data_IF_057264767265
#
_entry.id   IF_057264767265
#
_cell.length_a   1.000
_cell.length_b   1.000
_cell.length_c   1.000
_cell.angle_alpha   90.00
_cell.angle_beta   90.00
_cell.angle_gamma   90.00
#
_symmetry.space_group_name_H-M   'P 1'
#
loop_
_entity.id
_entity.type
_entity.pdbx_description
1 polymer ?
#
# COMPACT_ATOMS: atom_id res chain seq x y z
N UNK A 1 -27.58 20.09 8.24
CA UNK A 1 -27.65 20.66 9.60
C UNK A 1 -27.28 20.45 10.66
N UNK A 2 -26.26 19.68 11.26
CA UNK A 2 -25.69 19.63 12.80
C UNK A 2 -24.30 19.19 12.82
N UNK A 3 -24.16 20.53 14.05
CA UNK A 3 -22.92 20.86 14.54
C UNK A 3 -22.45 19.87 15.32
N UNK A 4 -20.92 18.97 15.40
CA UNK A 4 -21.16 18.40 16.27
C UNK A 4 -19.26 19.45 17.29
N UNK A 5 -19.99 19.52 18.41
CA UNK A 5 -18.72 20.38 18.91
C UNK A 5 -17.40 18.97 19.64
N UNK A 6 -16.60 19.95 19.45
CA UNK A 6 -15.21 19.96 20.00
C UNK A 6 -15.59 19.66 21.68
N UNK A 7 -15.21 18.27 22.18
CA UNK A 7 -14.96 18.66 23.30
C UNK A 7 -13.46 18.60 24.10
N UNK A 8 -13.14 19.95 24.91
CA UNK A 8 -12.21 20.21 25.33
C UNK A 8 -11.61 19.24 26.54
N UNK A 9 -10.57 18.78 26.45
CA UNK A 9 -9.90 17.93 27.86
C UNK A 9 -9.98 18.38 29.14
N UNK A 10 -10.04 19.05 29.91
CA UNK A 10 -9.99 19.56 31.40
C UNK A 10 -8.75 18.69 31.80
N UNK A 11 -7.52 19.72 32.08
CA UNK A 11 -6.18 18.86 33.33
C UNK A 11 -6.84 18.89 34.35
N UNK A 12 -7.04 17.95 35.53
CA UNK A 12 -6.89 17.80 36.61
C UNK A 12 -5.48 17.51 37.58
N UNK A 13 -4.87 18.44 37.95
CA UNK A 13 -4.18 17.73 38.90
C UNK A 13 -4.26 17.27 40.16
N UNK A 14 -4.70 16.16 40.43
CA UNK A 14 -5.01 15.99 41.80
C UNK A 14 -3.55 14.93 42.72
N UNK A 15 -3.06 15.87 43.49
CA UNK A 15 -2.38 15.51 44.46
C UNK A 15 -2.76 13.98 45.49
N UNK A 16 -2.33 13.33 45.72
CA UNK A 16 -2.35 12.18 46.59
C UNK A 16 -0.77 11.76 47.09
N UNK A 17 -0.40 12.17 48.62
CA UNK A 17 0.47 11.54 49.23
C UNK A 17 0.72 10.64 49.90
N UNK A 18 1.03 9.78 49.94
CA UNK A 18 1.87 8.89 51.04
C UNK A 18 0.92 7.79 51.51
N UNK A 19 1.30 6.22 51.86
CA UNK A 19 0.76 5.60 52.84
C UNK A 19 1.84 4.15 52.24
N UNK A 20 3.16 4.56 52.97
CA UNK A 20 3.87 3.30 53.40
C UNK A 20 3.18 1.87 53.80
N UNK A 21 3.29 1.03 53.61
CA UNK A 21 2.97 -0.57 54.07
C UNK A 21 4.05 -1.49 53.15
N UNK A 22 4.91 -1.97 54.05
CA UNK A 22 5.50 -3.32 53.85
C UNK A 22 4.63 -5.00 53.72
N UNK A 23 4.75 -5.65 52.91
CA UNK A 23 4.52 -6.71 52.84
C UNK A 23 5.27 -7.12 51.39
N UNK A 24 6.48 -7.96 51.90
CA UNK A 24 6.62 -9.29 50.97
C UNK A 24 6.85 -9.21 50.00
N UNK A 25 7.98 -9.75 49.62
CA UNK A 25 8.59 -10.18 48.73
C UNK A 25 8.11 -11.59 48.44
N UNK A 26 7.45 -11.13 47.12
CA UNK A 26 7.30 -12.51 46.09
C UNK A 26 8.11 -11.98 44.58
N UNK A 27 9.23 -12.80 44.53
CA UNK A 27 9.70 -12.86 43.31
C UNK A 27 8.98 -12.78 42.18
N UNK A 28 8.22 -12.15 41.53
CA UNK A 28 8.02 -11.87 40.22
C UNK A 28 8.65 -11.52 39.07
N UNK A 29 9.38 -12.90 38.70
CA UNK A 29 9.76 -12.59 37.63
C UNK A 29 9.11 -12.22 36.14
N UNK A 30 10.04 -11.11 36.13
CA UNK A 30 9.38 -9.75 34.94
C UNK A 30 10.12 -10.61 33.49
N UNK A 31 9.18 -11.69 33.39
CA UNK A 31 9.65 -11.95 32.05
C UNK A 31 9.54 -10.27 31.18
N UNK A 32 10.51 -10.22 30.66
CA UNK A 32 11.07 -8.96 29.66
C UNK A 32 10.28 -9.43 28.80
N UNK A 33 9.54 -8.78 27.73
CA UNK A 33 8.87 -9.37 26.78
C UNK A 33 10.06 -8.84 25.87
N UNK A 34 10.73 -9.94 25.16
CA UNK A 34 11.55 -9.58 24.27
C UNK A 34 11.11 -8.27 22.93
N UNK A 35 12.00 -7.47 22.76
CA UNK A 35 11.55 -6.46 21.48
C UNK A 35 10.84 -7.35 20.56
N UNK A 36 9.63 -7.04 20.35
CA UNK A 36 9.51 -7.64 18.84
C UNK A 36 10.31 -7.16 17.89
N UNK A 37 11.12 -8.14 17.22
CA UNK A 37 12.10 -7.69 16.35
C UNK A 37 11.21 -7.10 14.88
N UNK A 38 11.55 -6.04 14.50
CA UNK A 38 11.00 -5.26 13.46
C UNK A 38 10.92 -6.39 12.23
N UNK A 39 9.74 -6.54 11.75
CA UNK A 39 9.34 -7.48 10.46
C UNK A 39 10.56 -7.59 9.27
N UNK A 40 11.13 -8.45 9.43
CA UNK A 40 12.30 -8.40 7.87
C UNK A 40 11.41 -8.49 6.63
N UNK A 41 11.50 -7.34 5.99
CA UNK A 41 9.97 -7.25 4.64
C UNK A 41 10.46 -8.88 3.83
N UNK A 42 10.05 -9.29 3.43
CA UNK A 42 9.92 -10.37 2.83
C UNK A 42 10.36 -10.14 1.77
N UNK A 43 11.53 -11.02 1.15
CA UNK A 43 12.40 -10.96 -0.30
C UNK A 43 11.56 -10.85 -1.41
N UNK A 44 12.14 -10.20 -2.25
CA UNK A 44 10.67 -9.81 -3.46
C UNK A 44 12.09 -10.02 -4.62
N UNK A 45 11.73 -10.90 -5.81
CA UNK A 45 12.68 -10.88 -7.21
C UNK A 45 11.35 -10.77 -7.97
N UNK A 46 12.14 -10.06 -9.34
CA UNK A 46 11.78 -9.74 -10.86
C UNK A 46 11.92 -11.39 -11.69
N UNK A 47 10.71 -11.64 -12.08
CA UNK A 47 11.35 -13.01 -12.88
C UNK A 47 10.87 -12.98 -14.51
N UNK A 48 11.27 -13.52 -15.24
CA UNK A 48 10.85 -13.67 -16.37
C UNK A 48 9.15 -13.77 -16.60
N UNK A 49 8.40 -12.94 -17.77
CA UNK A 49 7.43 -12.70 -17.90
C UNK A 49 6.78 -14.45 -18.82
N UNK A 50 5.73 -15.28 -18.18
CA UNK A 50 5.53 -16.18 -18.50
C UNK A 50 3.73 -16.07 -18.91
N UNK A 51 3.26 -16.90 -19.33
CA UNK A 51 1.76 -17.26 -19.99
C UNK A 51 0.99 -17.22 -18.58
N UNK A 52 1.03 -17.08 -17.61
CA UNK A 52 0.37 -16.62 -16.42
C UNK A 52 0.30 -15.39 -15.92
N UNK A 53 1.58 -14.85 -15.93
CA UNK A 53 1.99 -13.20 -15.44
C UNK A 53 0.99 -12.45 -16.91
N UNK A 54 0.91 -13.01 -18.31
CA UNK A 54 -0.23 -12.68 -19.36
C UNK A 54 -1.73 -13.10 -19.28
N UNK A 55 -1.95 -13.60 -18.59
CA UNK A 55 -3.40 -13.84 -18.20
C UNK A 55 -4.55 -12.95 -18.15
N UNK A 56 -3.84 -11.45 -17.80
CA UNK A 56 -5.05 -10.27 -17.71
C UNK A 56 -4.61 -8.93 -18.98
N UNK A 57 -3.82 -9.60 -19.63
CA UNK A 57 -3.09 -8.38 -20.50
C UNK A 57 -1.44 -8.42 -20.50
N UNK A 58 -0.84 -7.65 -20.99
CA UNK A 58 0.63 -7.73 -21.35
C UNK A 58 1.24 -6.74 -21.06
N UNK A 59 -0.21 -5.55 -21.10
CA UNK A 59 0.71 -4.27 -21.23
C UNK A 59 -0.17 -3.36 -19.74
N UNK A 60 0.01 -2.69 -19.14
CA UNK A 60 -0.93 -1.67 -18.35
C UNK A 60 -2.62 -1.18 -18.87
N UNK A 61 -2.28 -0.90 -20.20
CA UNK A 61 -3.47 -0.91 -20.85
C UNK A 61 -4.58 -1.95 -20.65
N UNK A 62 -4.22 -3.17 -21.18
CA UNK A 62 -4.82 -4.53 -21.39
C UNK A 62 -5.91 -4.86 -20.08
N UNK A 63 -5.01 -4.43 -19.07
CA UNK A 63 -4.96 -5.16 -17.66
C UNK A 63 -6.16 -4.18 -17.43
N UNK A 64 -5.90 -2.99 -17.70
CA UNK A 64 -7.09 -1.96 -16.91
C UNK A 64 -8.21 -1.96 -18.04
N UNK A 65 -8.20 -2.74 -18.82
CA UNK A 65 -9.67 -3.14 -20.00
C UNK A 65 -9.83 -4.53 -19.77
N UNK A 66 -9.18 -5.56 -18.90
CA UNK A 66 -9.73 -6.95 -19.00
C UNK A 66 -11.26 -6.88 -18.03
N UNK A 67 -12.00 -7.62 -18.28
CA UNK A 67 -13.41 -7.41 -18.16
C UNK A 67 -13.19 -8.30 -16.35
N UNK A 68 -12.42 -9.64 -15.96
CA UNK A 68 -11.76 -9.96 -15.61
C UNK A 68 -11.32 -8.78 -13.79
N UNK A 69 -10.41 -7.64 -14.47
CA UNK A 69 -9.85 -7.12 -13.29
C UNK A 69 -10.46 -5.58 -13.47
N UNK A 70 -10.77 -5.18 -14.51
CA UNK A 70 -11.85 -3.77 -14.38
C UNK A 70 -12.27 -2.96 -12.95
N UNK A 71 -13.41 -4.12 -12.69
CA UNK A 71 -14.10 -3.56 -11.50
C UNK A 71 -13.25 -4.14 -10.68
N UNK A 72 -12.52 -5.19 -10.24
CA UNK A 72 -11.62 -5.07 -9.06
C UNK A 72 -10.67 -4.10 -8.68
N UNK A 73 -10.41 -3.58 -10.00
CA UNK A 73 -9.30 -2.64 -9.84
C UNK A 73 -10.01 -1.15 -9.22
N UNK A 74 -11.06 -0.66 -9.93
CA UNK A 74 -11.55 0.00 -9.84
C UNK A 74 -12.37 0.12 -8.11
N UNK A 75 -12.84 -1.38 -7.87
CA UNK A 75 -12.95 -1.37 -5.97
C UNK A 75 -11.97 -1.38 -5.59
N UNK A 76 -10.93 -1.48 -6.10
CA UNK A 76 -9.58 -1.49 -5.03
C UNK A 76 -9.10 -0.38 -4.78
N UNK A 77 -9.08 0.68 -5.80
CA UNK A 77 -8.85 2.29 -5.60
C UNK A 77 -10.62 2.94 -4.69
N UNK A 78 -11.46 2.39 -5.23
CA UNK A 78 -12.78 3.29 -4.54
C UNK A 78 -13.03 4.52 -5.02
N UNK A 79 -13.37 5.93 -4.09
CA UNK A 79 -13.47 6.93 -4.27
C UNK A 79 -12.37 7.52 -5.03
N UNK A 80 -10.53 6.83 -4.81
CA UNK A 80 -9.85 7.50 -4.95
C UNK A 80 -9.51 7.46 -6.16
N UNK A 81 -10.21 6.86 -7.19
CA UNK A 81 -9.87 6.48 -8.92
C UNK A 81 -10.67 6.80 -9.39
N UNK A 82 -11.16 8.30 -9.60
CA UNK A 82 -11.16 9.27 -10.15
C UNK A 82 -10.84 10.65 -9.27
N UNK A 83 -10.47 11.70 -10.34
CA UNK A 83 -10.83 12.69 -9.97
C UNK A 83 -11.60 13.58 -9.01
N UNK A 84 -11.09 14.15 -7.51
CA UNK A 84 -11.48 14.69 -6.66
C UNK A 84 -11.27 16.65 -6.26
N UNK A 85 -12.44 17.30 -6.16
CA UNK A 85 -12.32 18.36 -6.17
C UNK A 85 -11.73 18.43 -4.26
N UNK A 86 -10.46 18.97 -3.89
CA UNK A 86 -9.99 19.30 -2.78
C UNK A 86 -11.42 20.36 -1.94
N UNK A 87 -11.21 20.21 -0.82
CA UNK A 87 -12.04 21.58 -0.32
C UNK A 87 -11.69 22.99 -0.52
N UNK A 88 -10.52 23.31 -0.89
CA UNK A 88 -9.81 24.46 -1.31
C UNK A 88 -9.82 24.47 -3.03
N UNK A 89 -10.70 24.18 -3.52
CA UNK A 89 -10.79 24.01 -5.15
C UNK A 89 -9.88 23.43 -6.10
N UNK A 90 -9.03 23.07 -5.18
CA UNK A 90 -7.73 22.41 -6.33
C UNK A 90 -8.42 20.56 -6.34
N UNK A 91 -8.14 20.56 -7.94
CA UNK A 91 -8.35 19.22 -8.35
C UNK A 91 -7.03 18.13 -8.11
N UNK A 92 -7.14 17.35 -7.66
CA UNK A 92 -6.77 16.39 -7.29
C UNK A 92 -6.63 15.11 -8.45
N UNK A 93 -5.85 14.28 -8.97
CA UNK A 93 -5.83 13.39 -9.86
C UNK A 93 -6.52 12.01 -9.37
N UNK A 94 -7.21 11.34 -10.02
CA UNK A 94 -7.59 9.95 -9.72
C UNK A 94 -6.31 9.16 -9.99
N UNK A 95 -6.68 7.70 -8.97
CA UNK A 95 -6.02 6.83 -9.17
C UNK A 95 -5.66 6.17 -11.06
N UNK A 96 -6.55 6.23 -11.37
CA UNK A 96 -6.67 6.33 -13.32
C UNK A 96 -6.07 6.42 -14.32
N UNK A 97 -5.70 8.18 -13.95
CA UNK A 97 -4.23 9.10 -14.71
C UNK A 97 -3.05 8.42 -13.91
N UNK A 98 -2.65 8.03 -13.28
CA UNK A 98 -1.13 7.64 -12.23
C UNK A 98 -0.92 6.11 -14.15
N UNK A 99 -2.22 5.55 -14.63
CA UNK A 99 -1.78 4.33 -15.50
C UNK A 99 -1.63 4.83 -17.01
N UNK A 100 -2.14 6.12 -16.96
CA UNK A 100 -1.84 6.66 -18.43
C UNK A 100 -0.53 6.72 -18.99
N UNK A 101 0.24 6.63 -18.38
CA UNK A 101 1.36 5.98 -18.56
C UNK A 101 1.75 4.83 -18.01
N UNK A 102 1.60 3.88 -18.78
CA UNK A 102 2.18 1.98 -18.17
C UNK A 102 3.30 1.29 -19.19
N UNK A 103 3.09 0.20 -19.09
CA UNK A 103 4.12 -0.45 -19.83
C UNK A 103 3.48 -1.95 -19.88
N UNK A 104 4.69 -2.78 -19.91
CA UNK A 104 4.57 -4.22 -20.36
C UNK A 104 4.52 -4.62 -18.42
N UNK A 105 3.55 -5.58 -18.13
CA UNK A 105 3.30 -6.49 -17.12
C UNK A 105 4.54 -7.17 -16.89
N UNK A 106 4.91 -6.86 -15.55
CA UNK A 106 5.99 -7.69 -15.27
C UNK A 106 5.81 -8.83 -14.17
N UNK A 107 6.83 -9.79 -13.65
CA UNK A 107 6.41 -11.14 -13.09
C UNK A 107 6.77 -10.85 -12.09
N UNK A 108 6.82 -10.95 -10.80
CA UNK A 108 8.24 -10.31 -9.46
C UNK A 108 7.43 -11.45 -8.39
N UNK A 109 8.34 -11.83 -7.78
CA UNK A 109 8.21 -12.91 -6.61
C UNK A 109 8.15 -12.58 -5.19
N UNK A 110 7.27 -12.48 -4.04
CA UNK A 110 7.15 -11.77 -2.96
C UNK A 110 7.14 -12.39 -2.02
N UNK A 111 7.94 -12.84 -1.01
CA UNK A 111 7.80 -14.12 0.23
C UNK A 111 7.56 -15.45 -0.08
N UNK A 112 7.24 -16.01 -1.64
CA UNK A 112 7.16 -16.94 -1.91
C UNK A 112 5.98 -16.83 -2.97
N UNK A 113 5.42 -15.98 -2.90
CA UNK A 113 4.42 -15.68 -3.83
C UNK A 113 4.43 -15.15 -5.32
N UNK A 114 3.89 -15.74 -6.39
CA UNK A 114 3.93 -14.76 -7.20
C UNK A 114 3.12 -14.07 -7.94
N UNK A 115 3.17 -12.61 -7.88
CA UNK A 115 2.05 -11.33 -8.10
C UNK A 115 2.47 -10.97 -9.99
N UNK A 116 1.68 -10.56 -10.55
CA UNK A 116 1.54 -9.58 -12.27
C UNK A 116 1.54 -8.23 -11.46
N UNK A 117 2.88 -7.45 -11.73
CA UNK A 117 2.88 -6.56 -11.36
C UNK A 117 2.38 -5.22 -12.93
N UNK A 118 2.08 -4.53 -12.28
CA UNK A 118 1.66 -3.30 -13.45
C UNK A 118 1.82 -2.07 -12.86
N UNK A 119 2.63 -1.43 -13.58
CA UNK A 119 3.44 -0.05 -13.20
C UNK A 119 2.71 1.25 -14.21
N UNK A 120 3.25 1.74 -13.60
CA UNK A 120 2.34 3.52 -14.19
C UNK A 120 2.95 4.51 -13.49
N UNK A 121 2.68 5.85 -14.01
CA UNK A 121 3.29 7.11 -13.64
C UNK A 121 1.91 8.49 -14.10
N UNK A 122 1.61 9.55 -13.46
CA UNK A 122 0.75 9.88 -14.09
C UNK A 122 2.08 11.40 -14.60
N UNK A 123 1.43 11.42 -16.39
CA UNK A 123 1.98 11.80 -17.28
C UNK A 123 2.70 13.57 -17.02
N UNK A 124 4.15 13.46 -17.05
CA UNK A 124 5.05 14.68 -16.49
C UNK A 124 5.50 14.56 -15.27
N UNK A 125 4.71 13.59 -14.07
CA UNK A 125 5.39 13.94 -13.42
C UNK A 125 5.92 12.34 -12.59
N UNK A 126 6.47 11.45 -13.64
CA UNK A 126 6.73 10.10 -12.91
C UNK A 126 7.92 10.06 -11.45
N UNK A 127 8.60 11.16 -11.25
CA UNK A 127 9.59 11.00 -10.27
C UNK A 127 8.76 11.40 -9.09
N UNK A 128 7.59 11.52 -8.82
CA UNK A 128 6.60 11.88 -7.74
C UNK A 128 5.47 11.28 -7.51
N UNK A 129 5.00 11.18 -9.10
CA UNK A 129 3.81 10.44 -9.18
C UNK A 129 3.41 9.12 -9.83
N UNK A 130 3.46 8.07 -8.96
CA UNK A 130 3.83 6.54 -9.42
C UNK A 130 2.64 5.60 -8.54
N UNK A 131 2.74 4.74 -9.23
CA UNK A 131 1.27 3.74 -8.88
C UNK A 131 2.27 2.27 -9.41
N UNK A 132 2.05 1.35 -8.06
CA UNK A 132 2.02 -0.11 -8.94
C UNK A 132 0.98 -0.85 -8.50
N UNK A 133 0.70 -1.54 -8.96
CA UNK A 133 -0.20 -2.81 -8.84
C UNK A 133 0.13 -3.94 -8.71
N UNK A 134 -0.08 -4.75 -7.97
CA UNK A 134 -0.06 -6.21 -7.47
C UNK A 134 -1.02 -7.23 -7.83
N UNK A 135 -1.44 -7.97 -8.66
CA UNK A 135 -2.46 -8.78 -9.10
C UNK A 135 -1.87 -10.28 -8.70
N UNK A 136 -1.84 -11.29 -7.63
CA UNK A 136 -1.62 -12.76 -7.16
C UNK A 136 -2.29 -13.31 -8.70
N UNK A 137 -1.25 -14.01 -9.05
CA UNK A 137 -1.59 -15.03 -10.11
C UNK A 137 -2.71 -15.55 -10.45
N UNK A 138 -3.66 -15.71 -9.27
CA UNK A 138 -4.96 -16.36 -9.39
C UNK A 138 -5.67 -15.10 -9.23
N UNK A 139 -5.74 -14.06 -9.36
CA UNK A 139 -6.77 -12.74 -9.71
C UNK A 139 -7.24 -12.30 -8.49
N UNK A 140 -6.62 -12.16 -7.35
CA UNK A 140 -6.71 -11.90 -5.93
C UNK A 140 -5.85 -12.41 -4.95
N UNK A 141 -5.34 -11.90 -4.46
CA UNK A 141 -5.82 -10.43 -3.64
C UNK A 141 -5.19 -9.39 -5.10
N UNK A 142 -5.67 -8.25 -4.98
CA UNK A 142 -5.09 -7.45 -5.28
C UNK A 142 -4.64 -6.30 -4.33
N UNK A 143 -3.33 -5.63 -4.85
CA UNK A 143 -3.04 -4.79 -3.32
C UNK A 143 -2.04 -3.43 -4.41
N UNK A 144 -2.20 -2.70 -4.17
CA UNK A 144 -1.68 -0.99 -4.70
C UNK A 144 -0.66 -0.34 -4.12
N UNK A 145 0.07 0.34 -4.34
CA UNK A 145 0.42 1.76 -3.82
C UNK A 145 0.68 3.03 -4.83
N UNK A 146 0.40 4.12 -4.66
CA UNK A 146 0.07 5.41 -5.50
C UNK A 146 1.42 6.04 -4.44
N UNK A 147 1.95 6.52 -4.87
CA UNK A 147 2.93 7.44 -4.75
C UNK A 147 2.45 9.05 -5.36
N UNK A 148 2.17 9.62 -4.15
CA UNK A 148 1.79 10.95 -4.46
C UNK A 148 2.01 12.09 -3.72
N UNK A 149 3.15 12.88 -4.05
CA UNK A 149 4.05 14.16 -3.88
C UNK A 149 5.04 13.96 -2.47
N UNK A 150 5.29 12.90 -2.48
CA UNK A 150 6.30 12.36 -1.08
C UNK A 150 5.12 11.16 -0.24
N UNK A 151 4.05 11.07 -0.19
CA UNK A 151 3.37 10.01 0.60
C UNK A 151 2.83 9.46 -0.56
N UNK A 152 3.33 7.93 -0.16
CA UNK A 152 2.45 6.81 -0.29
C UNK A 152 1.25 6.05 0.38
N UNK A 153 0.03 6.12 -0.37
CA UNK A 153 -1.03 5.69 -0.11
C UNK A 153 -1.22 3.96 -0.71
N UNK A 154 -1.86 3.10 0.27
CA UNK A 154 -1.50 1.84 0.13
C UNK A 154 -3.18 1.29 0.08
N UNK A 155 -3.32 0.04 -0.77
CA UNK A 155 -4.91 -0.35 -1.33
C UNK A 155 -4.58 -1.85 -1.06
N UNK A 156 -5.83 -2.17 -0.75
CA UNK A 156 -6.06 -3.79 -0.92
C UNK A 156 -7.53 -4.19 -1.31
N UNK A 157 -7.77 -5.44 -2.20
CA UNK A 157 -9.43 -5.95 -2.69
C UNK A 157 -8.75 -7.56 -2.16
N UNK A 158 -10.17 -7.91 -1.77
CA UNK A 158 -9.31 -8.81 -1.09
C UNK A 158 -10.10 -9.38 -0.06
N UNK A 159 -11.08 -10.60 0.55
CA UNK A 159 -11.60 -11.06 1.74
C UNK A 159 -11.02 -11.10 3.19
N UNK A 160 -9.70 -10.39 3.20
CA UNK A 160 -8.78 -10.60 4.70
C UNK A 160 -8.41 -9.46 5.76
N UNK A 161 -9.20 -8.85 6.59
CA UNK A 161 -8.44 -8.07 6.99
C UNK A 161 -7.01 -8.19 7.26
N UNK A 162 -6.60 -9.26 7.58
CA UNK A 162 -4.65 -9.22 7.58
C UNK A 162 -3.98 -9.03 6.54
N UNK A 163 -4.96 -8.52 5.14
CA UNK A 163 -4.13 -7.95 3.80
C UNK A 163 -3.62 -6.64 4.10
N UNK A 164 -4.63 -5.93 5.24
CA UNK A 164 -4.56 -4.14 5.48
C UNK A 164 -2.94 -4.31 6.02
N UNK A 165 -3.08 -4.84 6.85
CA UNK A 165 -1.27 -4.87 7.82
C UNK A 165 -0.10 -5.45 7.30
N UNK A 166 -0.22 -6.49 6.06
CA UNK A 166 0.82 -7.02 5.72
C UNK A 166 0.65 -6.21 4.50
N UNK A 167 -0.40 -5.88 3.64
CA UNK A 167 -0.23 -4.77 2.21
C UNK A 167 0.65 -3.83 1.74
N UNK A 168 1.23 -2.84 2.77
CA UNK A 168 2.28 -2.34 2.48
C UNK A 168 3.36 -2.59 2.40
N UNK A 169 3.77 -4.07 3.51
CA UNK A 169 5.59 -4.41 3.39
C UNK A 169 5.69 -5.25 1.91
N UNK A 170 4.38 -6.08 1.55
CA UNK A 170 4.47 -6.62 0.72
C UNK A 170 4.96 -5.45 -0.94
N UNK A 171 3.73 -4.62 -0.85
CA UNK A 171 3.81 -3.79 -2.07
C UNK A 171 4.85 -3.54 -2.22
N UNK A 172 5.64 -2.59 -0.96
CA UNK A 172 7.22 -1.96 -0.81
C UNK A 172 8.16 -2.79 -1.21
N UNK A 173 8.10 -4.09 -1.41
CA UNK A 173 8.84 -5.25 -1.68
C UNK A 173 8.98 -5.22 -3.03
N UNK A 174 7.64 -5.55 -3.74
CA UNK A 174 7.80 -5.21 -5.06
C UNK A 174 8.22 -3.88 -5.94
N UNK A 175 8.11 -2.73 -5.26
CA UNK A 175 8.03 -1.63 -5.45
C UNK A 175 9.74 -1.94 -5.93
N UNK A 176 10.52 -1.82 -4.67
CA UNK A 176 11.96 -1.86 -4.29
C UNK A 176 12.40 -2.95 -5.50
N UNK A 177 12.13 -4.10 -5.57
CA UNK A 177 12.83 -5.19 -6.68
C UNK A 177 12.44 -4.46 -8.25
N UNK A 178 11.25 -3.91 -8.39
CA UNK A 178 10.77 -3.24 -9.83
C UNK A 178 11.47 -2.24 -10.02
N UNK A 179 11.73 -1.20 -9.40
CA UNK A 179 12.87 0.33 -8.73
C UNK A 179 14.51 -0.21 -9.34
N UNK A 180 14.60 -1.40 -8.33
CA UNK A 180 16.18 -1.69 -8.82
C UNK A 180 16.44 -2.74 -9.91
N UNK A 181 15.58 -3.27 -10.68
CA UNK A 181 15.79 -4.08 -11.75
C UNK A 181 15.49 -2.89 -13.41
N UNK A 182 15.22 -1.52 -12.71
CA UNK A 182 15.04 -0.17 -13.48
C UNK A 182 14.27 -0.12 -14.11
N UNK A 183 12.69 -0.37 -13.73
CA UNK A 183 11.46 -0.04 -14.51
C UNK A 183 11.14 0.99 -14.76
N UNK A 184 10.94 1.76 -16.15
CA UNK A 184 10.75 3.31 -16.36
C UNK A 184 10.06 4.24 -16.03
N UNK A 185 8.70 3.25 -15.10
CA UNK A 185 7.09 3.94 -14.14
C UNK A 185 7.77 4.20 -13.13
N UNK A 186 8.71 3.69 -12.42
CA UNK A 186 9.17 3.50 -11.25
C UNK A 186 10.28 4.47 -10.62
N UNK A 187 11.53 4.40 -11.44
CA UNK A 187 12.27 5.11 -11.53
C UNK A 187 12.20 7.13 -12.23
N UNK A 188 13.06 7.69 -11.25
CA UNK A 188 13.14 9.21 -11.59
C UNK A 188 14.12 8.60 -12.85
N UNK A 189 12.93 9.65 -13.82
CA UNK A 189 14.40 10.07 -14.92
C UNK A 189 15.19 11.08 -14.57
N UNK A 190 16.34 10.84 -14.94
CA UNK A 190 17.65 11.77 -14.44
C UNK A 190 17.51 12.73 -15.50
#
# INVERSE_FOLDING_TARGET
>A
MRHLRAREWNSYPGMYLALCSLALLTAAGCTVASPRGTPVPPSAQVLPTDSRTLAYGGTTAEVLQNPAMADKIRTLFGPDWMPATSAGGQLTPGAAAYFDQGGPVRKVRIGGTDYIAVTGCFPGACDSRRVLLLIEESGSPLLARLDEGGFAHYYGYGSEAALRDTAPTIVDSGFRALYLSGDPYLRARS
#
